data_IF_681739698214
#
_entry.id   IF_681739698214
#
_cell.length_a   1.000
_cell.length_b   1.000
_cell.length_c   1.000
_cell.angle_alpha   90.00
_cell.angle_beta   90.00
_cell.angle_gamma   90.00
#
_symmetry.space_group_name_H-M   'P 1'
#
loop_
_entity.id
_entity.type
_entity.pdbx_description
1 polymer ?
#
# COMPACT_ATOMS: atom_id res chain seq x y z
N UNK A 1 5.36 6.72 1.25
CA UNK A 1 5.75 6.30 0.57
C UNK A 1 5.51 4.72 -0.30
N UNK A 2 5.67 4.13 -1.31
CA UNK A 2 4.70 3.19 -2.06
C UNK A 2 5.74 2.07 -1.58
N UNK A 3 5.11 0.66 -1.55
CA UNK A 3 6.28 -0.83 -1.73
C UNK A 3 7.25 -0.77 -3.03
N UNK A 4 6.60 -0.26 -4.06
CA UNK A 4 6.97 0.20 -5.43
C UNK A 4 8.05 1.62 -5.42
N UNK A 5 7.49 2.52 -4.66
CA UNK A 5 8.74 3.63 -4.74
C UNK A 5 9.85 3.53 -3.97
N UNK A 6 9.89 2.22 -2.80
CA UNK A 6 10.89 1.63 -2.45
C UNK A 6 11.57 1.14 -2.79
N UNK A 7 11.34 0.36 -3.42
CA UNK A 7 12.12 -0.47 -4.69
C UNK A 7 12.63 -0.22 -6.20
N UNK A 8 11.99 1.04 -6.16
CA UNK A 8 12.58 1.83 -7.17
C UNK A 8 11.52 2.10 -8.35
N UNK A 9 10.44 2.04 -7.81
CA UNK A 9 9.33 2.02 -8.86
C UNK A 9 9.40 1.16 -10.55
N UNK A 10 9.69 -0.35 -9.68
CA UNK A 10 9.86 -1.19 -10.22
C UNK A 10 8.50 -2.15 -10.48
N UNK A 11 7.83 -2.43 -11.95
CA UNK A 11 6.77 -2.97 -12.46
C UNK A 11 7.16 -4.76 -11.85
N UNK A 12 5.83 -5.42 -11.89
CA UNK A 12 5.89 -6.21 -10.96
C UNK A 12 6.64 -7.75 -11.84
N UNK A 13 7.39 -8.36 -11.50
CA UNK A 13 8.13 -9.43 -12.42
C UNK A 13 9.26 -8.66 -13.17
N UNK A 14 9.25 -7.24 -13.08
CA UNK A 14 9.97 -6.80 -14.07
C UNK A 14 11.73 -7.17 -13.30
N UNK A 15 13.00 -6.84 -14.41
CA UNK A 15 13.95 -7.67 -14.26
C UNK A 15 14.68 -6.25 -13.33
N UNK A 16 15.61 -6.95 -12.63
CA UNK A 16 16.65 -6.21 -11.78
C UNK A 16 17.99 -5.90 -12.47
N UNK A 17 17.95 -4.17 -12.17
CA UNK A 17 19.31 -4.18 -12.39
C UNK A 17 20.55 -4.19 -11.85
N UNK A 18 21.70 -4.06 -11.75
CA UNK A 18 22.88 -4.56 -10.50
C UNK A 18 22.50 -3.54 -9.17
N UNK A 19 22.39 -2.12 -9.85
CA UNK A 19 22.05 -1.11 -8.11
C UNK A 19 20.54 -1.41 -7.50
N UNK A 20 20.32 -1.81 -7.57
CA UNK A 20 18.72 -1.81 -7.24
C UNK A 20 18.30 -2.95 -5.98
N UNK A 21 18.58 -2.61 -4.65
CA UNK A 21 18.32 -3.58 -3.71
C UNK A 21 16.72 -4.13 -3.75
N UNK A 22 16.72 -5.10 -3.07
CA UNK A 22 15.34 -5.57 -2.51
C UNK A 22 14.09 -6.63 -2.79
N UNK A 23 13.20 -7.13 -2.77
CA UNK A 23 12.76 -7.72 -3.64
C UNK A 23 11.04 -7.91 -2.56
N UNK A 24 10.36 -8.10 -3.39
CA UNK A 24 8.30 -8.13 -2.87
C UNK A 24 8.32 -9.87 -2.32
N UNK A 25 8.01 -9.54 -1.09
CA UNK A 25 8.52 -10.56 -0.14
C UNK A 25 6.52 -11.13 0.41
N UNK A 26 5.73 -11.09 -0.82
CA UNK A 26 4.05 -11.19 -0.27
C UNK A 26 3.66 -10.00 0.64
N UNK A 27 2.64 -10.33 1.54
CA UNK A 27 2.05 -9.88 2.42
C UNK A 27 1.84 -10.44 4.05
N UNK A 28 1.95 -9.50 4.73
CA UNK A 28 1.83 -9.93 6.34
C UNK A 28 -0.26 -9.94 6.76
N UNK A 29 -0.57 -10.22 7.94
CA UNK A 29 -1.56 -9.79 8.47
C UNK A 29 -1.80 -8.88 9.32
N UNK A 30 -2.40 -7.53 8.76
CA UNK A 30 -1.85 -6.42 9.69
C UNK A 30 -3.58 -6.76 10.44
N UNK A 31 -3.77 -5.28 11.41
CA UNK A 31 -4.84 -4.89 11.61
C UNK A 31 -5.50 -3.35 11.74
N UNK A 32 -6.15 -3.00 10.64
CA UNK A 32 -6.35 -1.69 10.94
C UNK A 32 -8.17 -1.38 11.93
N UNK A 33 -7.60 -0.30 13.13
CA UNK A 33 -8.54 -0.27 13.67
C UNK A 33 -9.98 0.83 12.90
N UNK A 34 -10.91 0.28 12.77
CA UNK A 34 -12.19 1.30 12.53
C UNK A 34 -13.08 1.92 13.20
N UNK A 35 -14.51 2.09 13.56
CA UNK A 35 -15.14 2.63 14.33
C UNK A 35 -16.00 1.45 14.39
N UNK A 36 -16.42 0.60 13.31
CA UNK A 36 -17.40 -0.62 13.33
C UNK A 36 -16.79 -2.09 14.12
N UNK A 37 -15.20 -1.77 14.29
CA UNK A 37 -13.84 -3.04 14.62
C UNK A 37 -12.82 -2.68 14.41
N UNK A 38 -12.30 -4.34 14.39
CA UNK A 38 -11.05 -4.20 13.47
C UNK A 38 -11.13 -5.38 12.42
N UNK A 39 -10.44 -4.51 11.24
CA UNK A 39 -10.63 -5.00 9.75
C UNK A 39 -8.90 -5.97 9.35
N UNK A 40 -8.87 -7.07 9.46
CA UNK A 40 -8.05 -7.51 8.79
C UNK A 40 -7.07 -7.72 7.56
N UNK A 41 -6.26 -6.94 7.18
CA UNK A 41 -5.55 -6.53 5.63
C UNK A 41 -4.40 -7.35 5.78
N UNK A 42 -3.71 -7.10 4.59
CA UNK A 42 -2.45 -7.79 3.72
C UNK A 42 -1.43 -6.34 3.80
N UNK A 43 -0.65 -6.94 4.63
CA UNK A 43 0.38 -5.59 4.55
C UNK A 43 1.56 -5.81 4.04
N UNK A 44 1.76 -5.24 2.77
CA UNK A 44 3.09 -5.65 1.94
C UNK A 44 4.46 -5.87 2.77
N UNK A 45 5.21 -6.17 2.45
CA UNK A 45 6.53 -6.63 2.81
C UNK A 45 7.63 -6.84 1.83
N UNK A 46 8.85 -6.50 1.94
CA UNK A 46 10.19 -6.12 1.15
C UNK A 46 10.94 -6.84 2.00
N UNK A 47 11.98 -7.96 1.63
CA UNK A 47 13.41 -8.69 1.73
C UNK A 47 14.52 -8.32 0.88
N UNK A 48 15.67 -8.07 1.84
CA UNK A 48 16.69 -7.91 1.39
C UNK A 48 17.17 -6.64 1.31
N UNK A 49 16.79 -5.60 1.90
CA UNK A 49 16.99 -4.22 2.09
C UNK A 49 17.89 -3.99 3.78
N UNK A 50 18.51 -2.39 3.23
CA UNK A 50 18.85 -2.67 4.73
C UNK A 50 18.49 -1.87 5.88
N UNK A 51 16.67 -1.36 5.07
CA UNK A 51 16.19 -0.50 6.18
C UNK A 51 14.48 -1.67 5.96
N UNK A 52 13.97 -1.65 6.93
CA UNK A 52 12.75 -1.97 7.10
C UNK A 52 11.40 -1.15 6.97
N UNK A 53 11.17 -1.71 5.25
CA UNK A 53 9.54 -1.38 4.60
C UNK A 53 8.23 -0.92 5.54
N UNK A 54 8.26 0.27 5.69
CA UNK A 54 6.52 0.30 6.60
C UNK A 54 5.92 1.12 5.42
N UNK A 55 4.52 1.20 4.99
CA UNK A 55 3.57 1.53 4.46
C UNK A 55 3.24 2.59 4.65
N UNK A 56 3.35 4.18 4.33
CA UNK A 56 2.56 5.15 5.08
C UNK A 56 1.30 5.10 4.69
N UNK A 57 0.53 4.01 4.00
CA UNK A 57 -0.63 3.93 3.89
C UNK A 57 -1.43 3.26 4.90
N UNK A 58 -0.81 2.34 5.44
CA UNK A 58 -1.45 1.58 6.59
C UNK A 58 -1.31 2.72 7.79
N UNK A 59 -0.24 3.59 8.07
CA UNK A 59 0.10 4.57 9.15
C UNK A 59 -0.67 5.60 8.80
N UNK A 60 -1.49 6.20 7.44
CA UNK A 60 -2.64 6.82 7.68
C UNK A 60 -3.82 6.51 7.72
N UNK A 61 -4.09 5.15 7.13
CA UNK A 61 -5.54 4.65 7.90
C UNK A 61 -5.88 4.03 9.07
N UNK A 62 -4.63 3.90 9.93
CA UNK A 62 -4.95 3.67 11.52
C UNK A 62 -5.88 4.59 12.24
N UNK A 63 -6.96 4.36 12.80
CA UNK A 63 -7.56 5.16 13.14
C UNK A 63 -8.32 6.04 12.51
N UNK A 64 -8.36 6.08 10.89
CA UNK A 64 -9.04 7.22 10.29
C UNK A 64 -9.92 6.12 9.49
N UNK A 65 -10.69 5.81 10.40
CA UNK A 65 -12.43 4.92 9.89
C UNK A 65 -13.04 5.62 8.68
N UNK A 66 -13.36 6.76 8.70
CA UNK A 66 -14.31 7.49 7.82
C UNK A 66 -13.59 7.67 6.62
N UNK A 67 -12.51 7.48 6.48
CA UNK A 67 -11.86 7.78 5.32
C UNK A 67 -11.59 6.41 4.53
N UNK A 68 -11.20 5.56 5.34
CA UNK A 68 -11.09 4.05 4.85
C UNK A 68 -12.70 3.58 3.95
N UNK A 69 -13.51 3.94 4.89
CA UNK A 69 -15.40 3.92 4.39
C UNK A 69 -15.38 4.42 3.36
N UNK A 70 -14.84 5.80 3.03
CA UNK A 70 -15.03 6.52 1.25
C UNK A 70 -14.55 6.03 -0.09
N UNK A 71 -13.02 5.38 0.98
CA UNK A 71 -12.52 5.28 -0.29
C UNK A 71 -12.92 3.44 -0.76
N UNK A 72 -13.03 2.63 0.24
CA UNK A 72 -13.54 1.27 -0.14
C UNK A 72 -15.04 1.57 -1.00
N UNK A 73 -16.20 2.34 -0.65
CA UNK A 73 -16.85 2.96 -1.33
C UNK A 73 -16.76 3.87 -3.06
N UNK A 74 -15.48 3.94 -2.99
CA UNK A 74 -15.21 4.59 -4.66
C UNK A 74 -14.60 3.74 -4.79
N UNK A 75 -13.79 2.68 -4.52
CA UNK A 75 -12.80 1.14 -5.13
C UNK A 75 -14.27 0.08 -5.92
N UNK A 76 -14.90 0.16 -4.89
CA UNK A 76 -16.34 -0.96 -5.12
C UNK A 76 -16.85 -0.26 -6.11
N UNK A 77 -17.24 0.89 -6.05
CA UNK A 77 -18.03 1.73 -7.24
C UNK A 77 -17.52 1.89 -8.78
N UNK A 78 -16.17 2.47 -8.35
CA UNK A 78 -15.02 2.01 -9.60
C UNK A 78 -14.25 0.49 -10.26
N UNK A 79 -14.41 0.07 -9.37
CA UNK A 79 -13.98 -1.66 -9.78
C UNK A 79 -12.83 -1.78 -9.62
N UNK A 80 -11.87 -1.18 -8.41
CA UNK A 80 -10.61 -0.25 -8.26
C UNK A 80 -9.64 -1.77 -8.07
N UNK A 81 -8.49 -2.82 -8.83
CA UNK A 81 -7.53 -3.06 -7.85
C UNK A 81 -6.88 -2.63 -6.61
N UNK A 82 -6.29 -3.66 -5.78
CA UNK A 82 -5.89 -2.89 -4.64
C UNK A 82 -4.91 -2.25 -5.55
N UNK A 83 -4.17 -2.85 -6.55
CA UNK A 83 -3.03 -2.30 -7.42
C UNK A 83 -3.22 -0.07 -7.76
N UNK A 84 -4.58 -0.90 -8.04
CA UNK A 84 -5.24 0.68 -8.92
C UNK A 84 -5.08 1.86 -7.78
N UNK A 85 -5.52 1.37 -6.52
CA UNK A 85 -5.37 2.27 -5.37
C UNK A 85 -4.19 2.94 -5.16
N UNK A 86 -3.28 1.73 -4.94
CA UNK A 86 -1.80 2.15 -4.30
C UNK A 86 -1.22 3.37 -5.46
N UNK A 87 -1.82 2.85 -6.99
CA UNK A 87 -1.13 3.78 -7.77
C UNK A 87 -2.00 5.28 -7.53
N UNK A 88 -3.26 5.20 -7.53
CA UNK A 88 -3.90 6.36 -7.37
C UNK A 88 -3.44 7.59 -6.60
N UNK A 89 -2.84 7.30 -5.31
CA UNK A 89 -1.97 7.89 -3.72
C UNK A 89 -0.77 8.50 -4.80
N UNK A 90 0.01 7.76 -6.14
CA UNK A 90 0.95 8.30 -6.76
C UNK A 90 0.46 9.02 -7.37
N UNK A 91 -0.37 9.39 -8.79
CA UNK A 91 -0.89 9.97 -9.49
C UNK A 91 -1.78 11.30 -9.26
N UNK A 92 -2.46 11.26 -8.17
CA UNK A 92 -3.28 12.06 -7.14
C UNK A 92 -3.03 12.87 -6.06
N UNK A 93 -2.42 13.75 -5.97
CA UNK A 93 -2.53 14.49 -4.83
C UNK A 93 -4.65 14.85 -4.21
N UNK A 94 -5.11 13.86 -3.60
CA UNK A 94 -6.24 14.05 -3.53
C UNK A 94 -6.35 15.44 -2.32
N UNK A 95 -5.85 16.48 -3.65
CA UNK A 95 -6.29 18.13 -3.00
C UNK A 95 -7.70 17.78 -2.65
N UNK A 96 -7.24 18.09 -0.65
CA UNK A 96 -8.49 18.31 -0.20
C UNK A 96 -7.93 19.93 0.73
#
# INVERSE_FOLDING_TARGET
MSRGDFLGSRGRYERRSDDQVGSRNGYERGRLRTAQGFVDVGVPQVRGVGEPFRSSLMSFLDGNSEVLDRLVNEMYARGLSTRDVEDSFVTSPVSC
#
